data_IF_353726577195
#
_entry.id   IF_353726577195
#
_cell.length_a   1.000
_cell.length_b   1.000
_cell.length_c   1.000
_cell.angle_alpha   90.00
_cell.angle_beta   90.00
_cell.angle_gamma   90.00
#
_symmetry.space_group_name_H-M   'P 1'
#
loop_
_entity.id
_entity.type
_entity.pdbx_description
1 polymer ?
#
# COMPACT_ATOMS: atom_id res chain seq x y z
N UNK A 1 -40.25 0.00 -12.61
CA UNK A 1 -40.18 1.46 -11.71
C UNK A 1 -39.21 2.22 -11.76
N UNK A 2 -39.35 3.38 -11.88
CA UNK A 2 -38.77 4.76 -12.11
C UNK A 2 -38.08 4.80 -11.07
N UNK A 3 -36.80 4.79 -10.49
CA UNK A 3 -36.10 5.41 -9.14
C UNK A 3 -36.71 6.77 -9.37
N UNK A 4 -37.57 7.46 -8.49
CA UNK A 4 -37.23 9.19 -7.93
C UNK A 4 -35.60 9.45 -8.79
N UNK A 5 -35.65 10.53 -9.24
CA UNK A 5 -34.81 11.59 -8.72
C UNK A 5 -34.60 11.89 -8.22
N UNK A 6 -33.19 11.72 -7.43
CA UNK A 6 -32.80 12.35 -5.85
C UNK A 6 -32.67 13.95 -5.89
N UNK A 7 -33.70 14.23 -5.51
CA UNK A 7 -33.35 15.88 -5.65
C UNK A 7 -32.37 16.60 -4.84
N UNK A 8 -31.66 15.76 -4.31
CA UNK A 8 -30.16 16.50 -3.83
C UNK A 8 -28.98 16.59 -4.37
N UNK A 9 -29.39 17.00 -5.51
CA UNK A 9 -28.00 17.22 -6.91
C UNK A 9 -28.66 18.83 -7.38
N UNK A 10 -30.16 19.10 -7.12
CA UNK A 10 -30.97 20.51 -8.13
C UNK A 10 -30.40 21.95 -7.11
N UNK A 11 -29.77 21.89 -6.20
CA UNK A 11 -29.50 23.40 -5.42
C UNK A 11 -27.77 23.61 -6.68
N UNK A 12 -27.64 24.47 -7.48
CA UNK A 12 -26.88 25.14 -7.73
C UNK A 12 -25.88 25.23 -6.96
N UNK A 13 -24.34 25.13 -6.80
CA UNK A 13 -23.26 25.41 -5.88
C UNK A 13 -23.98 27.40 -5.51
N UNK A 14 -23.50 28.18 -4.59
CA UNK A 14 -23.86 29.14 -4.21
C UNK A 14 -23.01 29.71 -4.79
N UNK A 15 -23.16 30.65 -5.50
CA UNK A 15 -22.62 31.54 -6.73
C UNK A 15 -20.79 32.01 -5.99
N UNK A 16 -20.52 32.31 -4.86
CA UNK A 16 -19.56 32.88 -4.35
C UNK A 16 -18.32 31.99 -3.91
N UNK A 17 -19.06 30.30 -4.15
CA UNK A 17 -17.99 28.97 -4.49
C UNK A 17 -17.85 28.89 -5.79
N UNK A 18 -18.79 29.41 -6.81
CA UNK A 18 -18.17 29.33 -8.24
C UNK A 18 -17.11 30.22 -8.61
N UNK A 19 -17.35 31.38 -7.86
CA UNK A 19 -16.70 32.54 -8.42
C UNK A 19 -14.95 31.47 -7.95
N UNK A 20 -15.09 31.48 -6.69
CA UNK A 20 -14.05 30.91 -6.33
C UNK A 20 -13.16 29.97 -6.59
N UNK A 21 -13.93 28.73 -7.20
CA UNK A 21 -13.38 28.10 -8.34
C UNK A 21 -12.62 28.19 -8.89
N UNK A 22 -13.36 29.32 -9.90
CA UNK A 22 -12.92 29.86 -11.32
C UNK A 22 -11.48 30.70 -11.26
N UNK A 23 -11.47 31.18 -10.28
CA UNK A 23 -10.27 32.29 -10.03
C UNK A 23 -9.38 32.26 -8.91
N UNK A 24 -8.40 32.11 -9.33
CA UNK A 24 -6.85 32.52 -7.98
C UNK A 24 -7.22 34.06 -7.60
N UNK A 25 -8.08 34.55 -8.06
CA UNK A 25 -8.15 35.94 -7.65
C UNK A 25 -9.14 36.19 -6.13
N UNK A 26 -10.02 35.30 -6.21
CA UNK A 26 -11.53 34.94 -5.84
C UNK A 26 -11.26 34.37 -4.11
N UNK A 27 -10.87 35.42 -3.33
CA UNK A 27 -11.26 34.22 -2.03
C UNK A 27 -12.36 34.09 -1.74
N UNK A 28 -12.99 32.71 -0.59
CA UNK A 28 -14.01 32.71 -0.41
C UNK A 28 -14.37 33.79 0.76
N UNK A 29 -15.34 34.41 0.34
CA UNK A 29 -16.09 35.09 2.26
C UNK A 29 -15.38 35.38 3.31
N UNK A 30 -15.05 35.56 3.88
CA UNK A 30 -14.64 34.71 5.86
C UNK A 30 -15.84 34.96 6.38
N UNK A 31 -16.06 33.09 6.99
CA UNK A 31 -17.33 33.18 7.67
C UNK A 31 -16.63 32.77 9.02
N UNK A 32 -16.65 33.83 10.14
CA UNK A 32 -16.11 33.80 11.42
C UNK A 32 -17.24 33.02 12.11
N UNK A 33 -18.36 32.58 12.16
CA UNK A 33 -19.25 31.77 12.76
C UNK A 33 -18.84 30.37 12.68
N UNK A 34 -18.36 29.74 11.34
CA UNK A 34 -18.25 28.65 10.89
C UNK A 34 -17.04 28.02 11.17
N UNK A 35 -16.11 29.33 11.49
CA UNK A 35 -14.74 29.10 12.35
C UNK A 35 -14.53 28.75 13.33
N UNK A 36 -15.82 29.40 14.19
CA UNK A 36 -15.68 29.02 15.86
C UNK A 36 -16.80 28.40 15.88
N UNK A 37 -17.50 27.58 15.09
CA UNK A 37 -18.26 26.36 15.63
C UNK A 37 -17.49 25.30 15.22
N UNK A 38 -16.34 25.14 14.39
CA UNK A 38 -15.73 24.20 13.74
C UNK A 38 -14.54 24.33 15.24
N UNK A 39 -14.09 25.34 15.32
CA UNK A 39 -12.87 25.28 16.46
C UNK A 39 -13.64 24.71 17.77
N UNK A 40 -14.98 24.94 18.15
CA UNK A 40 -15.59 24.56 19.20
C UNK A 40 -15.88 22.89 19.05
N UNK A 41 -16.44 22.31 17.73
CA UNK A 41 -16.53 20.84 17.63
C UNK A 41 -15.10 20.27 18.02
N UNK A 42 -13.73 20.69 17.38
CA UNK A 42 -12.65 20.10 17.97
C UNK A 42 -12.09 20.05 19.30
N UNK A 43 -12.42 21.54 19.99
CA UNK A 43 -12.03 21.92 21.30
C UNK A 43 -12.53 20.98 22.53
N UNK A 44 -13.95 20.78 21.92
CA UNK A 44 -14.71 19.73 22.88
C UNK A 44 -14.42 18.31 22.94
N UNK A 45 -15.08 17.67 21.52
CA UNK A 45 -14.37 16.00 21.12
C UNK A 45 -13.08 15.73 20.73
N UNK A 46 -12.38 16.32 20.45
CA UNK A 46 -11.24 16.02 19.87
C UNK A 46 -11.51 16.11 18.30
N UNK A 47 -10.69 15.40 17.78
CA UNK A 47 -11.03 14.84 16.16
C UNK A 47 -11.54 13.48 16.30
N UNK A 48 -12.23 12.70 16.96
CA UNK A 48 -12.77 11.22 17.15
C UNK A 48 -14.10 11.42 16.08
N UNK A 49 -14.42 10.47 15.09
CA UNK A 49 -15.57 10.59 14.36
C UNK A 49 -16.00 11.58 13.76
N UNK A 50 -14.73 13.23 13.67
CA UNK A 50 -14.98 14.18 13.33
C UNK A 50 -15.83 14.64 11.93
N UNK A 51 -15.95 13.81 10.73
CA UNK A 51 -16.21 13.81 9.54
C UNK A 51 -17.73 14.04 9.81
N UNK A 52 -18.74 13.29 10.50
CA UNK A 52 -19.91 13.77 10.79
C UNK A 52 -20.55 15.30 11.69
N UNK A 53 -19.49 15.61 12.06
CA UNK A 53 -19.67 16.68 12.86
C UNK A 53 -19.69 18.04 11.88
N UNK A 54 -17.83 17.83 11.22
CA UNK A 54 -17.56 18.53 9.98
C UNK A 54 -18.58 18.97 8.88
N UNK A 55 -19.18 17.95 8.31
CA UNK A 55 -20.09 17.57 7.41
C UNK A 55 -21.66 16.72 7.55
N UNK A 56 -22.28 17.59 8.20
CA UNK A 56 -23.74 16.50 9.21
C UNK A 56 -24.26 15.71 8.10
N UNK A 57 -24.36 16.33 6.92
CA UNK A 57 -25.20 15.68 6.18
C UNK A 57 -24.34 14.60 5.28
N UNK A 58 -23.23 14.44 5.62
CA UNK A 58 -22.24 13.33 4.73
C UNK A 58 -23.21 12.10 5.10
N UNK A 59 -22.94 11.35 3.91
CA UNK A 59 -23.82 10.46 3.35
C UNK A 59 -22.88 9.11 3.16
N UNK A 60 -21.72 9.49 2.50
CA UNK A 60 -20.88 8.05 2.20
C UNK A 60 -19.84 9.15 2.15
N UNK A 61 -18.79 8.15 1.99
CA UNK A 61 -16.99 8.55 1.74
C UNK A 61 -17.13 7.76 0.59
N UNK A 62 -16.28 7.90 -0.53
CA UNK A 62 -15.68 7.24 -1.40
C UNK A 62 -13.71 7.55 -1.79
N UNK A 63 -13.20 6.32 -1.43
CA UNK A 63 -11.86 6.17 -1.61
C UNK A 63 -11.25 5.23 -2.39
N UNK A 64 -10.22 5.28 -2.81
CA UNK A 64 -9.37 4.07 -3.18
C UNK A 64 -8.67 3.62 -1.67
N UNK A 65 -9.31 2.16 -1.88
CA UNK A 65 -9.19 1.72 -0.82
C UNK A 65 -8.00 0.38 -1.53
N UNK A 66 -7.09 0.68 -0.84
CA UNK A 66 -5.61 -0.62 -1.25
C UNK A 66 -5.41 -1.22 -0.19
N UNK A 67 -5.21 -2.84 -0.38
CA UNK A 67 -4.52 -3.95 0.38
C UNK A 67 -3.84 -2.95 1.28
N UNK A 68 -2.66 -2.43 0.45
CA UNK A 68 -1.55 -1.79 1.17
C UNK A 68 -1.56 -0.50 2.38
N UNK A 69 -2.73 -0.09 2.30
CA UNK A 69 -3.29 0.56 3.35
C UNK A 69 -4.21 0.18 4.60
N UNK A 70 -4.90 -0.97 4.02
CA UNK A 70 -5.58 -1.45 4.97
C UNK A 70 -5.72 -1.41 6.72
N UNK A 71 -4.70 -1.47 7.53
CA UNK A 71 -4.16 -1.73 8.47
C UNK A 71 -4.46 0.07 9.13
N UNK A 72 -3.53 1.22 8.18
CA UNK A 72 -3.28 2.45 8.42
C UNK A 72 -5.11 3.08 8.37
N UNK A 73 -5.50 2.78 7.05
CA UNK A 73 -6.98 3.35 6.89
C UNK A 73 -7.69 2.82 8.13
N UNK A 74 -7.81 1.48 8.22
CA UNK A 74 -8.47 1.19 9.92
C UNK A 74 -8.33 1.74 10.78
N UNK A 75 -7.05 2.42 11.42
CA UNK A 75 -6.34 3.16 12.26
C UNK A 75 -6.81 4.21 12.64
N UNK A 76 -6.72 5.15 11.04
CA UNK A 76 -7.39 6.45 10.82
C UNK A 76 -8.61 6.65 10.74
N UNK A 77 -9.39 5.75 9.86
CA UNK A 77 -10.72 5.90 9.86
C UNK A 77 -11.56 5.16 11.35
N UNK A 78 -10.97 4.40 12.01
CA UNK A 78 -11.59 4.24 13.67
C UNK A 78 -11.46 5.57 14.52
N UNK A 79 -10.13 6.24 14.19
CA UNK A 79 -10.19 7.76 14.87
C UNK A 79 -11.16 8.58 14.43
N UNK A 80 -11.03 9.34 12.66
CA UNK A 80 -11.62 9.94 12.21
C UNK A 80 -13.09 10.14 11.97
N UNK A 81 -13.07 8.65 11.43
CA UNK A 81 -14.55 8.17 10.80
C UNK A 81 -15.55 7.71 11.32
N UNK A 82 -16.78 7.99 11.37
CA UNK A 82 -18.08 7.79 12.08
C UNK A 82 -18.24 6.11 11.45
N UNK A 83 -18.23 5.13 12.16
CA UNK A 83 -19.01 4.12 11.68
C UNK A 83 -20.14 3.90 11.20
N UNK A 84 -20.70 5.05 11.24
CA UNK A 84 -22.60 4.97 10.64
C UNK A 84 -22.22 5.46 9.47
N UNK A 85 -21.33 5.98 8.66
CA UNK A 85 -20.83 6.35 7.56
C UNK A 85 -20.12 5.67 6.64
N UNK A 86 -21.02 5.04 5.36
CA UNK A 86 -20.16 3.44 4.47
C UNK A 86 -19.14 4.33 3.97
N UNK A 87 -18.34 3.16 3.63
CA UNK A 87 -17.04 4.15 2.47
C UNK A 87 -17.51 2.79 1.53
N UNK A 88 -17.23 3.56 0.47
CA UNK A 88 -17.24 2.95 -1.00
C UNK A 88 -15.53 2.94 -1.39
N UNK A 89 -14.84 1.76 -1.75
CA UNK A 89 -14.06 1.92 -2.58
C UNK A 89 -14.38 2.48 -3.57
N UNK A 90 -13.82 2.96 -4.45
CA UNK A 90 -13.92 4.43 -6.05
C UNK A 90 -14.15 2.89 -6.55
N UNK A 91 -13.10 2.92 -7.43
CA UNK A 91 -13.16 1.70 -8.26
C UNK A 91 -11.53 0.87 -8.46
N UNK A 92 -11.42 -0.05 -9.21
CA UNK A 92 -10.08 -0.75 -9.44
C UNK A 92 -9.95 -0.47 -11.23
N UNK A 93 -8.83 0.27 -11.11
CA UNK A 93 -8.79 0.64 -12.67
C UNK A 93 -6.96 1.31 -13.08
N UNK A 94 -6.47 1.64 -13.46
CA UNK A 94 -5.38 1.98 -13.69
C UNK A 94 -5.45 3.41 -14.63
N UNK A 95 -4.08 3.70 -15.19
CA UNK A 95 -4.11 4.83 -16.14
C UNK A 95 -4.57 4.36 -17.62
N UNK A 96 -4.70 3.30 -17.59
CA UNK A 96 -4.55 2.71 -19.19
C UNK A 96 -6.00 2.03 -19.37
N UNK A 97 -6.66 1.76 -18.64
CA UNK A 97 -7.76 2.08 -18.24
C UNK A 97 -8.59 1.70 -17.19
N UNK A 98 -9.67 2.71 -16.82
CA UNK A 98 -10.27 3.86 -15.19
C UNK A 98 -11.43 2.29 -14.58
N UNK A 99 -12.49 1.66 -15.44
CA UNK A 99 -13.30 1.02 -14.94
C UNK A 99 -12.98 -0.68 -14.97
N UNK A 100 -12.11 -1.69 -14.22
CA UNK A 100 -11.86 -2.82 -14.67
C UNK A 100 -12.55 -3.72 -13.52
N UNK A 101 -12.41 -3.18 -12.43
CA UNK A 101 -13.43 -3.92 -11.08
C UNK A 101 -14.15 -2.82 -10.56
N UNK A 102 -15.16 -2.96 -10.05
CA UNK A 102 -16.18 -2.16 -9.04
C UNK A 102 -16.49 -2.77 -7.58
N UNK A 103 -16.51 -2.11 -6.41
CA UNK A 103 -16.98 -3.07 -5.62
C UNK A 103 -18.09 -3.33 -5.11
N UNK A 104 -18.11 -4.76 -4.36
CA UNK A 104 -19.67 -4.84 -4.82
C UNK A 104 -20.65 -3.76 -3.17
N UNK A 105 -20.07 -4.16 -2.22
CA UNK A 105 -20.81 -3.69 -1.20
C UNK A 105 -19.91 -2.46 -1.10
N UNK A 106 -20.54 -1.55 0.21
CA UNK A 106 -20.34 -0.39 1.25
C UNK A 106 -18.87 -1.55 1.99
N UNK A 107 -17.80 -0.81 2.31
CA UNK A 107 -17.11 -1.37 3.73
C UNK A 107 -16.46 -2.71 2.82
N UNK A 108 -16.46 -3.17 1.76
CA UNK A 108 -16.15 -4.32 1.24
C UNK A 108 -14.76 -4.01 0.73
N UNK A 109 -13.86 -4.97 1.01
CA UNK A 109 -12.73 -5.26 -0.54
C UNK A 109 -13.03 -5.97 -1.54
N UNK A 110 -13.86 -6.56 -1.55
CA UNK A 110 -14.37 -7.39 -2.99
C UNK A 110 -14.64 -6.79 -3.65
N UNK A 111 -14.04 -6.69 -5.17
CA UNK A 111 -14.12 -6.08 -6.32
C UNK A 111 -14.86 -7.11 -7.60
N UNK A 112 -15.64 -6.67 -7.88
CA UNK A 112 -16.27 -7.59 -9.53
C UNK A 112 -15.76 -7.32 -10.50
N UNK A 113 -15.10 -7.66 -11.71
CA UNK A 113 -14.85 -7.17 -13.12
C UNK A 113 -16.33 -6.79 -13.52
N UNK A 114 -16.14 -6.07 -14.67
CA UNK A 114 -16.70 -5.52 -15.39
C UNK A 114 -16.74 -6.13 -17.03
N UNK A 115 -16.93 -7.23 -17.11
CA UNK A 115 -16.92 -7.97 -18.43
C UNK A 115 -17.08 -7.36 -19.60
N UNK A 116 -17.62 -5.84 -19.68
CA UNK A 116 -17.73 -5.45 -20.81
C UNK A 116 -16.85 -4.16 -21.07
N UNK A 117 -15.91 -4.24 -19.98
CA UNK A 117 -15.06 -3.00 -19.89
C UNK A 117 -13.40 -3.09 -20.87
N UNK A 118 -13.10 -4.16 -20.48
CA UNK A 118 -11.66 -4.75 -21.24
C UNK A 118 -12.03 -6.53 -21.01
N UNK A 119 -11.09 -7.04 -22.20
CA UNK A 119 -11.09 -8.25 -22.15
C UNK A 119 -10.22 -8.96 -20.78
N UNK A 120 -10.59 -9.93 -20.38
CA UNK A 120 -9.56 -10.08 -18.68
C UNK A 120 -8.82 -11.70 -19.62
N UNK A 121 -7.61 -11.92 -18.86
CA UNK A 121 -7.10 -13.02 -18.66
C UNK A 121 -5.94 -13.16 -17.26
N UNK A 122 -5.86 -14.23 -16.80
CA UNK A 122 -4.63 -14.23 -15.52
C UNK A 122 -4.22 -15.26 -15.76
N UNK A 123 -2.89 -15.00 -14.89
CA UNK A 123 -1.69 -16.14 -14.63
C UNK A 123 -2.11 -16.11 -13.34
N UNK A 124 -2.00 -17.87 -12.99
CA UNK A 124 -1.83 -18.14 -12.17
C UNK A 124 -0.55 -18.61 -11.28
N UNK A 125 -0.45 -17.57 -10.26
CA UNK A 125 0.76 -17.34 -9.31
C UNK A 125 0.51 -18.85 -8.68
N UNK A 126 1.65 -19.56 -8.93
CA UNK A 126 2.09 -20.91 -8.24
C UNK A 126 3.29 -20.56 -7.66
N UNK A 127 3.22 -21.61 -6.33
CA UNK A 127 4.14 -21.02 -5.24
C UNK A 127 5.61 -21.02 -5.72
N UNK A 128 6.32 -21.51 -6.44
CA UNK A 128 7.40 -22.10 -7.16
C UNK A 128 8.36 -21.28 -7.77
N UNK A 129 7.81 -19.84 -8.40
CA UNK A 129 8.57 -19.11 -9.08
C UNK A 129 9.24 -17.74 -8.05
N UNK A 130 10.39 -17.92 -8.06
CA UNK A 130 11.54 -16.89 -7.92
C UNK A 130 12.64 -16.58 -8.91
N UNK A 131 12.27 -17.18 -10.16
CA UNK A 131 13.14 -16.49 -11.45
C UNK A 131 11.67 -16.44 -12.81
N UNK A 132 11.86 -14.95 -12.28
CA UNK A 132 11.90 -13.89 -13.26
C UNK A 132 13.22 -13.79 -13.44
N UNK A 133 14.10 -14.39 -14.16
CA UNK A 133 15.41 -14.45 -14.61
C UNK A 133 14.92 -13.75 -15.80
N UNK A 134 15.25 -12.58 -16.40
CA UNK A 134 14.97 -11.66 -17.77
C UNK A 134 15.48 -12.67 -18.47
N UNK A 135 16.42 -13.34 -18.42
CA UNK A 135 17.26 -14.59 -18.72
C UNK A 135 16.59 -15.68 -19.26
N UNK A 136 15.93 -16.19 -19.35
CA UNK A 136 15.20 -17.54 -19.44
C UNK A 136 14.74 -17.74 -21.09
N UNK A 137 15.50 -17.86 -21.90
CA UNK A 137 15.49 -18.52 -23.18
C UNK A 137 13.92 -19.06 -23.98
N UNK A 138 13.33 -18.40 -24.43
CA UNK A 138 12.12 -18.88 -25.64
C UNK A 138 11.13 -19.38 -24.96
N UNK A 139 10.20 -19.13 -26.03
CA UNK A 139 8.54 -19.50 -26.51
C UNK A 139 7.68 -20.20 -25.97
N UNK A 140 7.69 -19.97 -24.81
CA UNK A 140 6.34 -20.50 -23.83
C UNK A 140 5.52 -19.04 -22.92
N UNK A 141 4.62 -18.64 -24.00
CA UNK A 141 3.70 -17.72 -23.33
C UNK A 141 2.85 -18.54 -21.90
N UNK A 142 3.04 -18.01 -20.79
CA UNK A 142 2.62 -18.70 -19.49
C UNK A 142 0.81 -18.66 -19.46
N UNK A 143 0.13 -20.28 -19.53
CA UNK A 143 -0.69 -20.14 -19.38
C UNK A 143 -1.94 -18.95 -18.81
N UNK A 144 -3.03 -18.75 -19.64
CA UNK A 144 -3.97 -17.70 -19.51
C UNK A 144 -4.88 -18.11 -18.90
N UNK A 145 -5.81 -17.79 -18.10
CA UNK A 145 -7.63 -18.39 -17.57
C UNK A 145 -8.20 -17.43 -17.37
N UNK A 146 -8.88 -17.60 -18.22
CA UNK A 146 -10.49 -16.75 -18.91
C UNK A 146 -10.48 -16.24 -17.31
N UNK A 147 -11.89 -15.75 -17.33
CA UNK A 147 -12.44 -14.97 -16.59
C UNK A 147 -13.60 -16.17 -15.22
N UNK A 148 -14.16 -16.99 -16.17
CA UNK A 148 -14.42 -18.32 -16.04
C UNK A 148 -13.82 -18.96 -15.16
N UNK A 149 -12.77 -19.22 -15.26
CA UNK A 149 -11.85 -20.14 -15.16
C UNK A 149 -11.07 -20.10 -13.58
N UNK A 150 -11.23 -19.13 -13.00
CA UNK A 150 -10.79 -18.79 -12.13
C UNK A 150 -11.84 -19.59 -10.95
N UNK A 151 -10.36 -19.90 -9.87
CA UNK A 151 -10.83 -20.79 -8.43
C UNK A 151 -10.66 -19.65 -7.54
N UNK A 152 -11.78 -20.14 -6.79
CA UNK A 152 -12.11 -19.60 -5.25
C UNK A 152 -10.37 -19.93 -4.52
N UNK A 153 -9.89 -19.31 -3.64
CA UNK A 153 -8.58 -18.94 -2.57
C UNK A 153 -7.47 -18.78 -3.81
N UNK A 154 -7.42 -19.17 -5.00
CA UNK A 154 -6.34 -19.08 -5.82
C UNK A 154 -5.69 -17.68 -5.94
N UNK A 155 -4.44 -17.23 -6.12
CA UNK A 155 -4.09 -15.82 -6.39
C UNK A 155 -3.68 -16.02 -7.91
N UNK A 156 -4.13 -14.71 -8.88
CA UNK A 156 -3.63 -14.82 -10.25
C UNK A 156 -2.63 -13.51 -10.58
N UNK A 157 -2.07 -13.20 -11.16
CA UNK A 157 -1.75 -12.04 -12.35
C UNK A 157 -2.79 -11.20 -13.15
N UNK A 158 -3.29 -10.28 -13.22
CA UNK A 158 -4.03 -9.68 -14.10
C UNK A 158 -3.32 -9.15 -15.25
N UNK A 159 -3.75 -9.81 -16.34
CA UNK A 159 -3.74 -9.47 -17.80
C UNK A 159 -4.61 -8.74 -18.34
N UNK A 160 -4.78 -8.11 -19.06
CA UNK A 160 -5.99 -6.75 -19.80
C UNK A 160 -5.78 -6.50 -21.36
N UNK A 161 -6.41 -6.82 -22.10
CA UNK A 161 -6.84 -6.20 -23.53
C UNK A 161 -8.18 -5.20 -23.32
N UNK A 162 -7.30 -4.00 -24.05
CA UNK A 162 -8.19 -2.83 -23.81
C UNK A 162 -8.50 -2.65 -25.58
N UNK A 163 -10.18 -1.54 -25.20
CA UNK A 163 -9.92 -1.19 -26.64
C UNK A 163 -8.94 0.28 -26.92
N UNK A 164 -8.46 0.71 -26.05
CA UNK A 164 -7.40 1.89 -26.29
C UNK A 164 -6.20 1.54 -26.59
N UNK A 165 -6.10 -0.08 -26.86
CA UNK A 165 -4.95 -0.45 -27.86
C UNK A 165 -3.85 -1.66 -27.43
N UNK A 166 -3.83 -1.78 -25.57
CA UNK A 166 -3.51 -2.64 -24.91
C UNK A 166 -3.91 -4.05 -25.26
N UNK A 167 -2.46 -4.98 -25.55
CA UNK A 167 -2.96 -6.08 -25.93
C UNK A 167 -2.11 -7.32 -25.01
N UNK A 168 -2.99 -7.94 -24.34
CA UNK A 168 -2.37 -9.10 -22.99
C UNK A 168 -1.37 -8.47 -22.16
N UNK A 169 -1.48 -6.97 -21.49
CA UNK A 169 -0.56 -6.05 -21.26
C UNK A 169 -0.70 -6.89 -19.35
N UNK A 170 0.02 -7.11 -19.00
CA UNK A 170 0.45 -7.58 -17.90
C UNK A 170 0.59 -6.23 -16.87
N UNK A 171 -0.46 -6.42 -16.06
CA UNK A 171 -0.79 -5.26 -15.12
C UNK A 171 0.63 -5.52 -14.09
N UNK A 172 1.02 -6.56 -13.56
CA UNK A 172 1.54 -7.11 -12.76
C UNK A 172 0.87 -6.63 -10.97
N UNK A 173 -0.79 -6.25 -11.07
CA UNK A 173 -1.68 -6.54 -10.32
C UNK A 173 -1.97 -8.08 -9.83
N UNK A 174 -1.50 -8.39 -8.63
CA UNK A 174 -2.11 -9.57 -7.79
C UNK A 174 -3.53 -9.76 -7.47
N UNK A 175 -4.41 -10.70 -7.51
CA UNK A 175 -5.62 -10.91 -7.07
C UNK A 175 -5.70 -12.06 -6.30
N UNK A 176 -6.51 -12.24 -4.85
CA UNK A 176 -6.85 -13.13 -4.91
C UNK A 176 -8.48 -13.68 -4.60
N UNK A 177 -9.00 -14.49 -5.38
CA UNK A 177 -10.32 -14.52 -5.42
C UNK A 177 -10.96 -15.19 -3.78
N UNK A 178 -11.91 -14.62 -3.85
CA UNK A 178 -12.49 -14.51 -2.72
C UNK A 178 -13.76 -15.26 -3.10
N UNK A 179 -14.85 -15.35 -3.78
CA UNK A 179 -15.95 -16.24 -4.33
C UNK A 179 -16.56 -15.88 -5.13
N UNK A 180 -17.49 -15.40 -5.43
CA UNK A 180 -18.45 -15.41 -6.79
C UNK A 180 -19.76 -14.77 -6.72
N UNK A 181 -19.89 -13.71 -7.55
CA UNK A 181 -21.34 -13.09 -7.66
C UNK A 181 -22.08 -13.29 -8.15
N UNK A 182 -23.12 -14.23 -8.52
CA UNK A 182 -23.84 -15.07 -9.40
C UNK A 182 -23.16 -16.28 -10.25
N UNK A 183 -22.26 -16.08 -11.82
CA UNK A 183 -21.59 -16.58 -12.31
C UNK A 183 -19.93 -15.69 -12.31
N UNK A 184 -19.76 -14.52 -11.73
CA UNK A 184 -18.88 -13.62 -12.15
C UNK A 184 -17.88 -13.64 -10.41
N UNK A 185 -16.48 -14.01 -10.66
CA UNK A 185 -15.53 -14.31 -9.74
C UNK A 185 -15.58 -13.23 -8.68
N UNK A 186 -15.20 -12.98 -7.34
CA UNK A 186 -15.43 -11.74 -6.77
C UNK A 186 -13.87 -12.10 -6.41
N UNK A 187 -13.36 -11.01 -6.24
CA UNK A 187 -11.91 -10.40 -5.83
C UNK A 187 -11.07 -9.62 -5.18
N UNK A 188 -10.11 -9.89 -4.30
CA UNK A 188 -9.35 -8.60 -3.48
C UNK A 188 -8.14 -8.38 -4.63
N UNK A 189 -7.72 -7.26 -4.90
CA UNK A 189 -6.09 -7.32 -5.05
C UNK A 189 -5.61 -7.62 -3.72
N UNK A 190 -4.49 -8.21 -3.53
CA UNK A 190 -3.33 -8.51 -2.76
C UNK A 190 -1.97 -7.96 -2.45
N UNK A 191 -1.95 -7.29 -4.34
CA UNK A 191 -0.61 -6.71 -4.12
C UNK A 191 -0.39 -6.47 -5.44
N UNK A 192 1.18 -6.09 -5.75
CA UNK A 192 1.53 -6.29 -7.51
C UNK A 192 2.63 -7.39 -7.30
N UNK A 193 2.79 -7.94 -8.62
CA UNK A 193 4.00 -8.90 -8.60
C UNK A 193 5.10 -7.89 -8.30
N UNK A 194 6.01 -8.71 -7.33
CA UNK A 194 7.32 -8.04 -6.85
C UNK A 194 7.05 -7.23 -5.45
N UNK A 195 6.11 -7.46 -4.93
CA UNK A 195 5.98 -6.84 -3.59
C UNK A 195 5.48 -8.23 -2.47
N UNK A 196 6.34 -8.51 -2.97
CA UNK A 196 6.50 -9.68 -1.64
C UNK A 196 7.69 -10.23 -1.52
N UNK A 197 8.35 -10.74 -0.13
CA UNK A 197 9.69 -11.47 -0.12
C UNK A 197 9.55 -12.70 0.13
N UNK A 198 10.67 -13.82 -0.80
CA UNK A 198 10.55 -15.04 -0.60
C UNK A 198 11.91 -15.45 -0.18
N UNK A 199 12.46 -16.09 0.69
CA UNK A 199 13.57 -16.91 0.86
C UNK A 199 14.08 -18.43 0.22
N UNK A 200 12.94 -19.21 1.01
CA UNK A 200 12.58 -20.68 0.53
C UNK A 200 11.76 -21.20 -0.25
N UNK A 201 10.58 -19.91 -1.25
CA UNK A 201 9.76 -20.76 -1.64
C UNK A 201 8.16 -19.72 -0.51
N UNK A 202 8.26 -19.16 0.87
CA UNK A 202 7.53 -18.57 1.08
C UNK A 202 6.93 -17.31 0.78
N UNK A 203 5.85 -17.10 0.38
CA UNK A 203 4.98 -15.74 -0.04
C UNK A 203 4.83 -15.10 1.09
N UNK A 204 5.45 -13.90 1.85
CA UNK A 204 5.49 -13.04 2.56
C UNK A 204 4.88 -11.53 1.93
N UNK A 205 4.07 -11.17 1.37
CA UNK A 205 3.50 -10.08 1.30
C UNK A 205 3.82 -8.72 1.99
N UNK A 206 3.79 -8.06 1.16
CA UNK A 206 4.14 -6.35 1.87
C UNK A 206 3.51 -6.21 2.53
N UNK A 207 1.75 -6.11 2.33
CA UNK A 207 0.61 -5.99 3.28
C UNK A 207 0.50 -6.95 4.55
N UNK A 208 0.96 -8.53 4.82
CA UNK A 208 1.47 -8.72 5.58
C UNK A 208 3.08 -8.46 6.64
N UNK A 209 3.68 -7.74 5.57
CA UNK A 209 4.76 -7.43 6.71
C UNK A 209 4.69 -6.06 7.49
N UNK A 210 3.03 -5.61 6.51
CA UNK A 210 3.35 -3.92 7.03
C UNK A 210 2.60 -3.95 8.02
N UNK A 211 1.58 -4.99 8.11
CA UNK A 211 0.27 -5.33 8.97
C UNK A 211 1.34 -5.81 10.39
N UNK A 212 2.00 -7.10 9.91
CA UNK A 212 2.80 -7.03 11.30
C UNK A 212 3.95 -6.06 11.88
N UNK A 213 4.47 -5.16 11.30
CA UNK A 213 5.44 -4.15 11.83
C UNK A 213 4.45 -3.34 12.11
N UNK A 214 3.07 -2.62 11.85
CA UNK A 214 2.51 -1.72 12.38
C UNK A 214 1.87 -2.47 13.28
N UNK A 215 2.24 -3.62 14.18
CA UNK A 215 1.65 -3.96 15.45
C UNK A 215 2.41 -3.58 16.51
N UNK A 216 3.95 -3.82 15.58
CA UNK A 216 4.60 -4.03 16.75
C UNK A 216 5.41 -2.92 17.14
N UNK A 217 5.50 -1.98 16.15
CA UNK A 217 6.09 -0.45 15.98
C UNK A 217 5.35 0.63 17.16
N UNK A 218 4.32 0.26 17.44
CA UNK A 218 3.55 1.55 18.44
C UNK A 218 4.32 1.18 19.81
N UNK A 219 4.69 0.39 20.06
CA UNK A 219 5.15 0.45 21.26
C UNK A 219 6.49 0.88 21.91
N UNK A 220 7.25 1.44 20.65
CA UNK A 220 8.55 1.80 20.49
C UNK A 220 8.39 3.05 20.38
N UNK A 221 7.40 4.06 19.78
CA UNK A 221 6.71 5.17 19.79
C UNK A 221 7.80 5.92 19.75
N UNK A 222 8.40 6.17 20.78
CA UNK A 222 8.84 7.05 21.93
C UNK A 222 10.49 7.44 21.15
N UNK A 223 11.15 6.06 20.26
CA UNK A 223 12.34 6.07 19.95
C UNK A 223 12.18 6.35 18.45
N UNK A 224 11.12 7.13 17.49
CA UNK A 224 10.59 7.42 16.88
C UNK A 224 10.63 9.30 16.75
N UNK A 225 10.83 10.01 15.71
CA UNK A 225 10.44 11.42 15.29
C UNK A 225 8.53 11.61 15.15
N UNK A 226 8.36 10.20 14.95
CA UNK A 226 6.54 11.23 14.38
C UNK A 226 6.13 9.50 14.60
N UNK A 227 4.57 9.87 15.09
CA UNK A 227 3.85 8.54 15.28
C UNK A 227 3.61 7.46 14.35
N UNK A 228 4.50 7.36 13.26
CA UNK A 228 4.59 6.86 12.04
C UNK A 228 5.85 6.45 11.08
N UNK A 229 6.75 5.79 12.03
CA UNK A 229 8.14 5.74 11.83
C UNK A 229 8.21 5.39 10.12
N UNK A 230 8.89 5.68 9.31
CA UNK A 230 9.85 5.56 8.23
C UNK A 230 10.44 3.86 8.79
N UNK A 231 10.00 2.97 7.74
CA UNK A 231 10.87 1.47 7.89
C UNK A 231 10.70 0.86 5.79
N UNK A 232 11.81 0.79 5.86
CA UNK A 232 12.04 -0.61 4.57
C UNK A 232 12.15 -1.84 4.97
N UNK A 233 11.86 -2.99 3.64
CA UNK A 233 11.78 -4.37 3.86
C UNK A 233 12.75 -5.10 3.26
N UNK A 234 13.79 -5.80 3.18
CA UNK A 234 14.79 -6.27 1.89
C UNK A 234 15.28 -7.49 2.61
N UNK A 235 15.71 -8.25 1.43
CA UNK A 235 16.35 -9.71 2.09
C UNK A 235 17.74 -9.31 2.09
N UNK A 236 18.48 -10.18 2.50
CA UNK A 236 20.19 -10.40 2.97
C UNK A 236 20.45 -12.02 2.76
N UNK A 237 20.78 -12.28 2.40
CA UNK A 237 21.01 -13.71 1.81
C UNK A 237 19.69 -14.79 2.54
N UNK A 238 19.66 -15.04 3.38
CA UNK A 238 18.34 -16.01 4.21
C UNK A 238 17.53 -15.50 5.25
N UNK A 239 18.09 -13.70 5.64
CA UNK A 239 17.01 -13.39 6.56
C UNK A 239 16.62 -12.16 5.68
N UNK A 240 15.32 -11.59 6.25
CA UNK A 240 14.62 -10.41 6.28
C UNK A 240 15.33 -9.34 6.87
N UNK A 241 15.67 -8.53 6.54
CA UNK A 241 16.14 -7.05 6.95
C UNK A 241 15.10 -6.20 6.81
N UNK A 242 14.81 -5.81 8.23
CA UNK A 242 13.85 -4.60 8.58
C UNK A 242 14.56 -3.14 8.64
N UNK A 243 14.82 -2.20 8.04
CA UNK A 243 15.77 -1.16 8.61
C UNK A 243 14.46 -0.06 8.75
N UNK A 244 15.17 0.80 9.71
CA UNK A 244 14.06 1.65 10.33
C UNK A 244 15.25 3.19 10.52
N UNK A 245 14.30 4.18 10.25
CA UNK A 245 14.93 5.35 10.62
C UNK A 245 14.30 5.69 11.96
N UNK A 246 15.94 6.21 12.55
CA UNK A 246 15.57 6.94 14.02
C UNK A 246 15.64 8.05 14.32
N UNK A 247 14.50 8.86 15.41
CA UNK A 247 15.14 10.04 15.96
C UNK A 247 16.47 10.43 15.79
N UNK A 248 16.79 11.78 15.17
CA UNK A 248 18.45 13.01 15.26
C UNK A 248 18.87 12.57 16.89
N UNK A 249 17.81 12.77 17.96
CA UNK A 249 18.41 13.46 18.71
C UNK A 249 18.92 11.89 19.63
N UNK A 250 18.33 11.04 18.68
CA UNK A 250 18.59 9.16 19.57
C UNK A 250 19.68 8.30 18.95
N UNK A 251 20.18 8.68 17.75
CA UNK A 251 21.36 8.40 16.79
C UNK A 251 22.47 7.63 17.61
N UNK A 252 22.61 8.53 18.89
CA UNK A 252 24.09 7.95 19.63
C UNK A 252 24.05 7.33 20.76
N UNK A 253 22.55 6.55 21.11
CA UNK A 253 22.36 5.46 22.38
C UNK A 253 22.16 4.32 21.75
N UNK A 254 23.46 3.82 21.37
CA UNK A 254 24.24 2.75 20.56
C UNK A 254 23.18 1.56 21.39
N UNK A 255 23.45 1.66 22.94
CA UNK A 255 23.39 0.40 23.57
C UNK A 255 21.88 0.06 23.91
N UNK A 256 20.86 1.21 23.78
CA UNK A 256 19.30 1.35 23.91
C UNK A 256 18.89 1.00 22.67
N UNK A 257 19.52 1.18 21.51
CA UNK A 257 19.04 0.63 20.16
C UNK A 257 19.31 -0.80 20.13
N UNK A 258 20.73 -1.01 20.76
CA UNK A 258 21.18 -2.28 20.91
C UNK A 258 19.42 -3.87 21.24
N UNK A 259 19.53 -2.78 22.36
CA UNK A 259 18.32 -3.54 23.37
C UNK A 259 17.16 -4.09 22.55
N UNK A 260 16.54 -3.16 21.85
CA UNK A 260 15.12 -2.41 21.02
C UNK A 260 15.84 -3.59 19.70
N UNK A 261 16.65 -3.62 19.31
CA UNK A 261 16.98 -4.38 17.81
C UNK A 261 16.62 -5.68 18.28
N UNK A 262 17.14 -6.15 19.42
CA UNK A 262 17.01 -7.57 20.09
C UNK A 262 15.15 -8.37 20.00
N UNK A 263 15.28 -7.02 20.92
CA UNK A 263 13.13 -7.56 20.61
C UNK A 263 12.16 -7.14 19.56
N UNK A 264 12.58 -6.53 18.61
CA UNK A 264 11.84 -6.30 17.48
C UNK A 264 12.19 -7.41 16.75
N UNK A 265 13.60 -7.86 16.87
CA UNK A 265 13.51 -8.95 15.84
C UNK A 265 13.04 -10.19 15.90
N UNK A 266 13.46 -10.33 17.89
CA UNK A 266 12.36 -11.45 18.03
C UNK A 266 10.61 -11.72 17.83
N UNK A 267 10.12 -10.43 18.07
CA UNK A 267 8.89 -10.12 17.70
C UNK A 267 8.37 -10.30 16.34
N UNK A 268 9.20 -9.51 15.38
CA UNK A 268 9.25 -9.77 14.38
C UNK A 268 9.25 -11.11 13.45
N UNK A 269 9.38 -12.01 14.28
CA UNK A 269 10.20 -13.62 13.54
C UNK A 269 8.92 -14.32 14.25
N UNK A 270 8.84 -14.23 15.43
CA UNK A 270 7.32 -14.55 15.96
C UNK A 270 6.21 -14.27 14.90
N UNK A 271 5.73 -12.84 15.32
CA UNK A 271 4.31 -12.43 14.29
C UNK A 271 4.72 -13.15 12.45
N UNK A 272 5.95 -13.01 12.01
CA UNK A 272 5.99 -13.66 10.69
C UNK A 272 5.61 -14.92 10.56
N UNK A 273 5.78 -15.86 11.97
CA UNK A 273 5.55 -17.20 12.46
C UNK A 273 3.81 -17.65 12.38
N UNK A 274 3.36 -16.91 13.14
CA UNK A 274 2.09 -16.65 13.39
C UNK A 274 0.71 -15.93 11.99
N UNK A 275 1.77 -15.36 11.32
CA UNK A 275 1.07 -14.87 10.04
C UNK A 275 1.26 -15.62 8.95
N UNK A 276 2.20 -16.51 8.94
CA UNK A 276 3.01 -17.39 7.87
C UNK A 276 2.77 -18.55 7.71
N UNK A 277 2.23 -19.72 7.25
CA UNK A 277 2.63 -21.08 7.79
C UNK A 277 3.75 -21.38 6.94
N UNK A 278 4.12 -20.89 5.78
CA UNK A 278 5.02 -21.62 4.97
C UNK A 278 6.74 -20.78 5.45
N UNK A 279 6.65 -19.53 5.98
CA UNK A 279 7.48 -18.73 6.93
C UNK A 279 8.26 -19.88 8.26
N UNK A 280 6.67 -20.33 8.78
CA UNK A 280 7.33 -20.74 9.86
C UNK A 280 7.86 -22.37 10.21
N UNK A 281 7.64 -22.84 8.71
CA UNK A 281 7.84 -24.30 8.59
C UNK A 281 9.35 -23.98 7.87
N UNK A 282 10.19 -22.92 7.12
CA UNK A 282 11.46 -22.95 6.89
C UNK A 282 12.08 -22.29 7.60
N UNK A 283 11.66 -21.13 8.09
CA UNK A 283 12.15 -21.21 9.73
C UNK A 283 12.77 -21.55 10.61
N UNK A 284 11.94 -22.84 10.98
CA UNK A 284 12.20 -24.30 11.53
C UNK A 284 13.23 -24.73 11.28
N UNK A 285 12.73 -24.99 10.11
CA UNK A 285 14.03 -25.82 9.17
C UNK A 285 15.50 -25.57 9.41
N UNK A 286 15.48 -24.23 9.41
CA UNK A 286 16.70 -23.62 9.34
C UNK A 286 17.02 -23.33 7.53
N UNK A 287 16.22 -22.96 6.82
CA UNK A 287 15.61 -22.84 5.61
C UNK A 287 16.33 -20.88 5.44
N UNK A 288 15.54 -20.37 6.51
CA UNK A 288 15.48 -18.71 6.70
C UNK A 288 16.38 -18.52 7.79
N UNK A 289 17.25 -17.53 7.96
CA UNK A 289 17.65 -17.37 9.16
C UNK A 289 16.79 -15.95 10.25
N UNK A 290 17.33 -16.13 11.17
CA UNK A 290 16.55 -14.73 11.98
C UNK A 290 16.09 -13.41 11.37
N UNK A 291 15.27 -12.56 11.62
CA UNK A 291 15.68 -11.42 10.98
C UNK A 291 16.52 -10.90 11.79
N UNK A 292 16.88 -9.38 10.84
CA UNK A 292 18.05 -8.53 10.96
C UNK A 292 17.41 -7.17 11.13
N UNK A 293 17.93 -6.14 12.36
CA UNK A 293 17.63 -4.73 12.00
C UNK A 293 18.47 -4.08 12.06
N UNK A 294 18.18 -2.88 11.13
CA UNK A 294 18.78 -2.00 10.25
C UNK A 294 18.42 -0.73 11.18
N UNK A 295 19.09 0.04 11.83
CA UNK A 295 18.87 1.81 12.21
C UNK A 295 19.41 2.52 11.43
N UNK A 296 19.18 3.01 10.52
CA UNK A 296 19.09 4.16 9.34
C UNK A 296 18.93 5.72 9.96
N UNK A 297 20.03 6.41 9.64
CA UNK A 297 19.74 8.18 10.01
C UNK A 297 18.34 8.88 9.23
N UNK A 298 18.12 9.19 10.43
CA UNK A 298 16.74 10.20 10.15
C UNK A 298 16.95 10.54 8.40
N UNK A 299 15.86 10.67 8.02
CA UNK A 299 15.42 11.08 6.23
C UNK A 299 16.17 10.18 5.46
N UNK A 300 16.65 9.59 5.70
CA UNK A 300 17.42 8.23 4.65
C UNK A 300 16.24 7.98 3.59
N UNK A 301 14.88 7.01 4.08
CA UNK A 301 13.97 6.26 3.26
C UNK A 301 13.10 7.72 2.49
N UNK A 302 12.89 8.68 3.58
CA UNK A 302 12.17 9.77 2.59
C UNK A 302 13.08 10.52 1.55
N UNK A 303 13.73 11.19 2.15
CA UNK A 303 14.39 12.57 1.42
C UNK A 303 15.09 11.59 0.53
N UNK A 304 16.22 11.15 1.29
CA UNK A 304 17.11 10.27 0.88
C UNK A 304 17.18 9.37 -0.38
N UNK A 305 16.17 8.40 -0.39
CA UNK A 305 16.10 7.69 -1.67
C UNK A 305 15.28 7.98 -2.61
N UNK A 306 14.60 9.42 -2.14
CA UNK A 306 13.87 10.09 -3.46
C UNK A 306 15.03 11.07 -4.00
N UNK A 307 15.90 11.50 -3.71
CA UNK A 307 17.18 12.05 -4.06
C UNK A 307 17.81 11.77 -5.30
N UNK A 308 18.20 10.32 -4.23
CA UNK A 308 19.19 9.07 -5.14
C UNK A 308 18.09 8.54 -6.54
N UNK A 309 17.13 8.76 -6.53
CA UNK A 309 16.15 8.26 -7.78
C UNK A 309 16.29 8.82 -8.62
N UNK A 310 16.08 10.79 -8.13
CA UNK A 310 16.46 11.53 -9.10
C UNK A 310 17.83 11.65 -9.83
N UNK A 311 18.92 11.36 -9.08
CA UNK A 311 20.56 11.48 -9.76
C UNK A 311 20.53 10.36 -10.45
N UNK A 312 20.21 10.69 -12.14
CA UNK A 312 20.26 9.98 -12.55
C UNK A 312 22.04 9.48 -13.15
N UNK A 313 23.26 10.43 -12.10
CA UNK A 313 24.53 9.70 -12.00
C UNK A 313 24.47 8.58 -11.15
N UNK A 314 23.99 8.50 -9.83
CA UNK A 314 24.10 7.54 -9.04
C UNK A 314 23.26 6.23 -9.36
N UNK A 315 22.08 6.56 -10.33
CA UNK A 315 20.95 5.20 -10.84
C UNK A 315 21.98 4.53 -11.86
N UNK A 316 23.43 5.16 -12.72
CA UNK A 316 23.83 5.23 -14.34
C UNK A 316 22.85 4.62 -15.02
N UNK A 317 21.62 5.61 -15.18
CA UNK A 317 20.93 5.83 -16.50
C UNK A 317 21.19 6.51 -17.51
N UNK A 318 22.25 5.89 -18.44
CA UNK A 318 22.13 7.02 -20.07
C UNK A 318 20.72 6.86 -20.59
N UNK A 319 20.34 8.30 -19.95
CA UNK A 319 19.13 9.22 -20.48
C UNK A 319 17.42 8.42 -20.17
N UNK A 320 16.91 8.31 -19.03
CA UNK A 320 15.69 8.70 -19.29
C UNK A 320 14.76 9.15 -18.12
N UNK A 321 13.77 10.12 -18.50
CA UNK A 321 12.75 11.24 -17.77
C UNK A 321 13.02 11.10 -16.30
N UNK A 322 13.20 11.61 -15.36
CA UNK A 322 13.14 12.31 -14.36
C UNK A 322 11.41 11.99 -13.76
N UNK A 323 11.31 10.58 -12.59
CA UNK A 323 10.42 10.51 -11.84
C UNK A 323 9.46 11.39 -11.37
N UNK A 324 8.19 12.24 -11.52
CA UNK A 324 7.39 12.77 -11.33
C UNK A 324 6.82 12.80 -9.54
N UNK A 325 7.27 14.04 -8.96
CA UNK A 325 7.84 13.90 -7.50
C UNK A 325 6.67 13.71 -6.54
N UNK A 326 5.49 13.82 -7.07
CA UNK A 326 4.12 13.65 -6.09
C UNK A 326 3.61 12.13 -6.54
N UNK A 327 4.38 11.28 -7.55
CA UNK A 327 3.98 9.91 -7.30
C UNK A 327 4.66 8.64 -6.56
N UNK A 328 6.00 9.67 -6.11
CA UNK A 328 6.76 8.95 -5.04
C UNK A 328 6.67 8.34 -3.71
N UNK A 329 5.87 7.27 -4.00
CA UNK A 329 5.77 6.73 -2.36
C UNK A 329 6.84 6.10 -2.13
N UNK A 330 6.91 5.95 -0.88
CA UNK A 330 8.36 5.58 0.14
C UNK A 330 8.16 3.64 -0.32
N UNK A 331 8.84 2.95 -0.80
CA UNK A 331 8.75 1.49 -1.22
C UNK A 331 9.04 0.99 0.13
N UNK A 332 8.19 0.11 0.62
CA UNK A 332 8.42 -0.75 1.97
C UNK A 332 9.19 -1.66 1.68
N UNK A 333 9.19 -2.41 0.74
CA UNK A 333 10.01 -3.70 -0.11
C UNK A 333 10.69 -3.48 -0.86
N UNK A 334 12.25 -3.17 -0.72
CA UNK A 334 13.03 -3.08 -1.51
C UNK A 334 14.27 -4.53 -2.28
N UNK A 335 14.08 -5.07 -3.73
CA UNK A 335 13.92 -5.96 -3.86
C UNK A 335 15.36 -5.75 -4.52
N UNK A 336 16.18 -7.02 -4.53
CA UNK A 336 17.78 -7.44 -4.57
C UNK A 336 18.02 -6.76 -5.50
N UNK A 337 16.92 -6.91 -6.66
CA UNK A 337 17.51 -6.43 -8.23
C UNK A 337 18.16 -4.78 -7.75
N UNK A 338 17.45 -4.04 -7.01
CA UNK A 338 17.74 -2.88 -6.76
C UNK A 338 19.18 -2.76 -5.70
N UNK A 339 20.28 -3.49 -6.00
CA UNK A 339 21.33 -3.61 -5.70
C UNK A 339 21.87 -2.25 -4.91
N UNK A 340 21.99 -1.20 -6.46
CA UNK A 340 22.16 0.11 -5.26
C UNK A 340 21.78 1.12 -4.66
N UNK A 341 20.33 0.96 -4.48
CA UNK A 341 19.01 1.17 -3.11
C UNK A 341 19.34 0.21 -2.54
N UNK A 342 19.71 -1.25 -2.17
CA UNK A 342 20.30 -1.69 -1.11
C UNK A 342 22.12 -1.33 -0.13
N UNK A 343 22.91 -1.19 -1.29
CA UNK A 343 23.88 -0.62 -0.69
C UNK A 343 23.81 0.82 -0.11
N UNK A 344 22.69 1.82 -0.85
CA UNK A 344 22.78 2.49 -0.01
C UNK A 344 21.96 2.93 1.35
N UNK A 345 21.23 2.02 1.03
CA UNK A 345 20.64 1.91 2.07
C UNK A 345 21.36 1.24 3.68
N UNK A 346 22.24 0.07 3.05
CA UNK A 346 23.59 -0.20 4.25
C UNK A 346 24.44 1.12 4.16
N UNK A 347 24.70 1.94 3.58
CA UNK A 347 25.88 3.31 3.60
C UNK A 347 25.24 4.08 4.96
N UNK A 348 24.39 3.91 4.86
CA UNK A 348 23.09 4.98 5.72
C UNK A 348 23.08 4.29 7.33
N UNK A 349 23.62 3.24 7.37
CA UNK A 349 23.11 2.49 8.95
C UNK A 349 24.03 3.87 9.57
N UNK A 350 23.06 4.06 11.40
CA UNK A 350 23.90 4.46 12.68
C UNK A 350 24.69 2.91 13.20
N UNK A 351 23.75 1.94 13.19
CA UNK A 351 23.45 0.56 13.91
C UNK A 351 23.17 -0.26 12.81
N UNK A 352 24.27 -1.53 12.57
CA UNK A 352 24.01 -3.44 12.40
C UNK A 352 24.14 -3.61 13.63
N UNK A 353 23.24 -4.72 14.04
CA UNK A 353 23.02 -5.74 14.74
C UNK A 353 22.85 -6.95 13.88
N UNK A 354 24.04 -7.69 13.56
CA UNK A 354 24.17 -9.34 13.12
C UNK A 354 23.19 -10.08 14.49
#
# INVERSE_FOLDING_TARGET
GTIPADESLSSPLPIDICLALESTKYHLPPNPNRAQELRKIIDENGFHHVNTRFWPNLKCGICIISPSIRQFELKLLSTYWSPVVPIFPYVYGMSEHHRIAVPLKSNSYDLIPLPRSVYYEFIEIKDDYDDYDDDDDDNQSPESFELHQLEQGKCYEVVLTTYDGLYRYRTEDIIKVTGYYYSLPTWQLIGRHGQYLSVAGEHVTEIELRNIINSILPEYEKEFTSSSPQYSVFLDKTSYVLAIEVDKDKQDNKDRLTQISKELCMKLDQKLKESNEDYKIYRDKQKISPPILLWLKYDTLTTGIREFRTDSKKMGAKGSKAQMTNQLKSQMIIKNKNKKIIDFVKDNVVLKID
#
